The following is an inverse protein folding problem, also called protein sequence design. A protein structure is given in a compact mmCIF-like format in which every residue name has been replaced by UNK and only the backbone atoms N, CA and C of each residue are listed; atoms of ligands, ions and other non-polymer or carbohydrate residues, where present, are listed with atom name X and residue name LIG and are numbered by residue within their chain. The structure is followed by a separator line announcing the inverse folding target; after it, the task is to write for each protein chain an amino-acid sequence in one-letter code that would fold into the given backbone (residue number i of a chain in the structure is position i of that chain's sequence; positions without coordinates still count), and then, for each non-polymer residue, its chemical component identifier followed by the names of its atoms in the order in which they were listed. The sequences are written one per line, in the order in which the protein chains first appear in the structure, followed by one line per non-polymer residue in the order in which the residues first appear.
data_IF_037184418778
#
_entry.id   IF_037184418778
#
_cell.length_a   1.000
_cell.length_b   1.000
_cell.length_c   1.000
_cell.angle_alpha   90.00
_cell.angle_beta   90.00
_cell.angle_gamma   90.00
#
_symmetry.space_group_name_H-M   'P 1'
#
loop_
_entity.id
_entity.type
_entity.pdbx_description
1 polymer ?
#
# COMPACT_ATOMS: atom_id res chain seq x y z
N UNK A 1 29.95 19.02 -31.72
CA UNK A 1 30.75 18.37 -30.75
C UNK A 1 29.41 17.90 -29.37
N UNK A 2 29.82 19.58 -28.43
CA UNK A 2 29.21 19.39 -27.33
C UNK A 2 27.01 18.83 -27.44
N UNK A 3 26.60 19.06 -28.41
CA UNK A 3 25.12 18.36 -28.70
C UNK A 3 25.33 17.13 -29.01
N UNK A 4 26.32 16.82 -29.59
CA UNK A 4 26.68 15.30 -29.78
C UNK A 4 26.79 14.33 -28.78
N UNK A 5 27.67 14.69 -27.69
CA UNK A 5 28.03 14.36 -26.64
C UNK A 5 26.85 14.03 -25.09
N UNK A 6 25.81 15.31 -25.22
CA UNK A 6 24.73 15.52 -24.81
C UNK A 6 23.85 14.64 -25.10
N UNK A 7 23.75 14.36 -26.30
CA UNK A 7 22.87 13.02 -26.90
C UNK A 7 23.08 11.75 -26.62
N UNK A 8 24.66 11.27 -26.53
CA UNK A 8 24.91 10.25 -26.38
C UNK A 8 24.65 9.82 -24.76
N UNK A 9 25.02 11.06 -23.88
CA UNK A 9 24.77 11.02 -22.68
C UNK A 9 23.80 10.55 -22.17
N UNK A 10 22.60 11.53 -22.79
CA UNK A 10 21.35 11.17 -22.19
C UNK A 10 20.66 9.86 -22.50
N UNK A 11 21.06 9.35 -24.07
CA UNK A 11 20.26 7.67 -24.50
C UNK A 11 21.42 6.55 -23.41
N UNK A 12 22.92 7.25 -23.02
CA UNK A 12 23.46 6.04 -21.98
C UNK A 12 22.54 5.72 -21.04
N UNK A 13 22.06 7.31 -20.14
CA UNK A 13 21.62 7.42 -18.74
C UNK A 13 20.34 6.41 -19.13
N UNK A 14 19.33 7.29 -20.46
CA UNK A 14 18.39 6.31 -20.45
C UNK A 14 18.29 4.11 -20.29
N UNK A 15 19.08 4.26 -20.85
CA UNK A 15 19.53 2.50 -20.77
C UNK A 15 19.89 1.96 -19.90
N UNK A 16 20.47 2.31 -19.05
CA UNK A 16 21.02 2.55 -17.68
C UNK A 16 20.55 2.11 -16.73
N UNK A 17 19.26 3.39 -16.76
CA UNK A 17 17.85 3.16 -16.17
C UNK A 17 16.65 2.52 -16.17
N UNK A 18 16.80 1.98 -17.74
CA UNK A 18 16.22 0.71 -18.75
C UNK A 18 15.97 0.11 -17.95
N UNK A 19 17.76 -0.66 -18.54
CA UNK A 19 17.78 -2.07 -18.13
C UNK A 19 17.88 -2.61 -16.91
N UNK A 20 17.93 -1.81 -15.90
CA UNK A 20 17.68 -2.02 -14.14
C UNK A 20 16.09 -2.14 -14.17
N UNK A 21 15.29 -1.24 -14.62
CA UNK A 21 13.95 -1.31 -14.83
C UNK A 21 13.00 -2.56 -14.97
N UNK A 22 13.78 -3.06 -16.32
CA UNK A 22 13.26 -3.99 -17.04
C UNK A 22 13.66 -5.33 -15.66
N UNK A 23 15.14 -5.31 -15.24
CA UNK A 23 15.81 -6.48 -15.05
C UNK A 23 15.18 -6.65 -13.47
N UNK A 24 14.43 -5.69 -12.91
CA UNK A 24 13.69 -5.65 -11.60
C UNK A 24 12.24 -6.20 -11.89
N UNK A 25 11.56 -6.16 -13.29
CA UNK A 25 10.27 -6.54 -13.60
C UNK A 25 10.29 -8.11 -13.98
N UNK A 26 11.12 -8.33 -14.16
CA UNK A 26 11.68 -9.50 -14.69
C UNK A 26 11.64 -10.84 -13.73
N UNK A 27 12.37 -9.80 -12.52
CA UNK A 27 12.44 -10.48 -11.11
C UNK A 27 11.60 -10.81 -10.45
N UNK A 28 10.31 -9.87 -10.47
CA UNK A 28 8.81 -9.17 -9.81
C UNK A 28 8.04 -10.64 -10.39
N UNK A 29 8.07 -10.30 -12.00
CA UNK A 29 7.27 -11.49 -12.55
C UNK A 29 7.80 -13.21 -12.23
N UNK A 30 9.24 -13.58 -12.11
CA UNK A 30 9.59 -14.64 -10.83
C UNK A 30 8.99 -14.88 -9.58
N UNK A 31 9.23 -13.76 -9.17
CA UNK A 31 8.91 -14.09 -7.73
C UNK A 31 7.34 -13.82 -7.11
N UNK A 32 6.85 -13.46 -7.99
CA UNK A 32 5.08 -13.66 -8.28
C UNK A 32 5.10 -15.25 -8.47
N UNK A 33 5.38 -15.43 -9.54
CA UNK A 33 5.24 -17.79 -9.67
C UNK A 33 5.59 -18.00 -8.17
N UNK A 34 6.48 -18.07 -7.27
CA UNK A 34 6.53 -18.49 -6.38
C UNK A 34 5.23 -18.20 -4.94
N UNK A 35 4.78 -17.22 -5.05
CA UNK A 35 3.60 -16.58 -4.31
C UNK A 35 2.67 -17.74 -4.01
N UNK A 36 2.29 -17.76 -2.71
CA UNK A 36 1.01 -19.23 -2.45
C UNK A 36 0.78 -18.43 -1.33
N UNK A 37 -0.73 -19.40 -0.77
CA UNK A 37 -1.74 -19.02 -0.06
C UNK A 37 -0.85 -19.59 1.06
N UNK A 38 -1.12 -19.16 2.43
CA UNK A 38 -0.63 -19.60 4.00
C UNK A 38 -1.44 -20.67 3.96
N UNK A 39 -1.46 -21.86 4.83
CA UNK A 39 -1.69 -22.95 5.28
C UNK A 39 -1.82 -23.68 6.72
N UNK A 40 -1.61 -22.05 7.65
CA UNK A 40 -1.41 -22.77 8.64
C UNK A 40 -2.45 -22.77 9.38
N UNK A 41 -2.57 -24.29 10.07
CA UNK A 41 -3.74 -24.92 11.45
C UNK A 41 -3.69 -24.93 12.53
N UNK A 42 -2.82 -23.59 13.58
CA UNK A 42 -1.83 -24.09 14.34
C UNK A 42 -3.54 -24.12 15.50
N UNK A 43 -3.32 -24.93 15.78
CA UNK A 43 -4.33 -24.96 17.35
C UNK A 43 -3.75 -25.32 19.10
N UNK A 44 -4.28 -24.24 19.63
CA UNK A 44 -5.47 -23.35 19.91
C UNK A 44 -4.86 -22.14 18.77
N UNK A 45 -6.17 -22.17 18.13
CA UNK A 45 -6.40 -20.54 17.37
C UNK A 45 -6.04 -19.46 17.85
N UNK A 46 -4.82 -18.56 17.24
CA UNK A 46 -4.35 -17.42 18.36
C UNK A 46 -5.77 -16.71 18.15
N UNK A 47 -5.55 -15.84 19.95
CA UNK A 47 -6.33 -14.47 19.42
C UNK A 47 -5.85 -13.44 18.80
N UNK A 48 -7.36 -12.79 18.43
CA UNK A 48 -7.07 -11.74 17.39
C UNK A 48 -7.49 -10.27 17.85
N UNK A 49 -6.74 -8.88 17.47
CA UNK A 49 -7.62 -7.85 18.09
C UNK A 49 -7.81 -7.20 16.31
N UNK A 50 -9.44 -6.27 16.19
CA UNK A 50 -8.89 -5.72 14.84
C UNK A 50 -9.05 -4.41 15.62
N UNK A 51 -7.95 -3.61 14.64
CA UNK A 51 -7.86 -2.38 15.05
C UNK A 51 -7.94 -1.32 13.88
N UNK A 52 -8.69 -0.52 14.42
CA UNK A 52 -9.83 0.61 13.53
C UNK A 52 -9.23 2.14 13.64
N UNK A 53 -8.85 3.00 13.49
CA UNK A 53 -8.78 4.37 13.66
C UNK A 53 -9.69 5.45 12.82
N UNK A 54 -10.50 6.18 13.42
CA UNK A 54 -11.51 6.80 12.78
C UNK A 54 -11.41 8.28 13.44
N UNK A 55 -11.58 8.75 12.27
CA UNK A 55 -11.96 10.25 12.64
C UNK A 55 -12.74 11.24 11.14
N UNK A 56 -13.61 11.86 11.73
CA UNK A 56 -15.14 12.07 10.59
C UNK A 56 -15.13 10.96 9.58
N UNK A 57 -15.46 10.06 10.29
CA UNK A 57 -15.85 8.60 8.80
C UNK A 57 -17.16 8.15 9.14
N UNK A 58 -18.14 9.47 9.70
CA UNK A 58 -19.79 9.02 9.96
C UNK A 58 -20.18 8.52 8.47
N UNK A 59 -20.22 8.69 7.23
CA UNK A 59 -20.68 8.27 5.96
C UNK A 59 -20.06 7.06 5.59
N UNK A 60 -19.33 6.25 6.18
CA UNK A 60 -18.67 4.77 6.28
C UNK A 60 -18.71 3.83 6.90
N UNK A 61 -18.06 4.81 8.28
CA UNK A 61 -18.11 4.15 9.54
C UNK A 61 -18.95 2.23 9.76
N UNK A 62 -20.26 2.70 9.41
CA UNK A 62 -21.13 1.82 9.77
C UNK A 62 -20.58 0.31 8.91
N UNK A 63 -20.90 0.73 7.22
CA UNK A 63 -20.43 -0.44 6.22
C UNK A 63 -18.86 -1.13 7.47
N UNK A 64 -18.46 -0.55 7.68
CA UNK A 64 -17.12 -1.30 8.19
C UNK A 64 -17.01 -1.61 9.17
N UNK A 65 -18.10 -1.14 10.35
CA UNK A 65 -18.44 -1.85 11.55
C UNK A 65 -19.38 -3.36 11.10
N UNK A 66 -19.68 -3.32 10.15
CA UNK A 66 -21.03 -4.10 10.32
C UNK A 66 -20.12 -5.57 9.62
N UNK A 67 -19.04 -5.19 8.52
CA UNK A 67 -18.29 -6.09 7.81
C UNK A 67 -17.24 -6.35 9.09
N UNK A 68 -16.58 -5.84 10.07
CA UNK A 68 -15.66 -6.29 10.90
C UNK A 68 -16.50 -7.22 12.07
N UNK A 69 -17.51 -7.16 11.98
CA UNK A 69 -18.30 -7.41 13.36
C UNK A 69 -19.02 -8.98 12.61
N UNK A 70 -18.79 -9.06 11.42
CA UNK A 70 -19.32 -10.44 11.03
C UNK A 70 -18.25 -11.40 10.65
N UNK A 71 -17.31 -11.31 11.02
CA UNK A 71 -15.97 -12.13 11.15
C UNK A 71 -16.45 -13.53 11.85
N UNK A 72 -16.14 -14.70 10.64
CA UNK A 72 -16.81 -16.01 11.05
C UNK A 72 -14.97 -16.63 11.20
N UNK A 73 -14.43 -16.56 12.53
CA UNK A 73 -13.30 -16.67 12.96
C UNK A 73 -13.53 -17.87 14.44
N UNK A 74 -13.25 -18.84 14.27
CA UNK A 74 -13.39 -19.96 15.45
C UNK A 74 -12.55 -19.74 16.82
N UNK A 75 -11.55 -19.31 16.57
CA UNK A 75 -10.61 -18.59 17.61
C UNK A 75 -11.49 -17.11 18.11
N UNK A 76 -11.09 -16.98 19.67
CA UNK A 76 -11.65 -15.38 20.37
C UNK A 76 -10.71 -14.54 19.53
N UNK A 77 -11.73 -13.05 19.23
CA UNK A 77 -11.53 -12.08 18.69
C UNK A 77 -12.38 -11.09 19.32
N UNK A 78 -11.58 -9.44 18.93
CA UNK A 78 -12.58 -8.33 19.42
C UNK A 78 -11.76 -7.50 18.33
N UNK A 79 -12.72 -6.35 18.35
CA UNK A 79 -12.77 -5.31 17.64
C UNK A 79 -12.62 -3.64 18.36
N UNK A 80 -11.51 -3.21 17.62
CA UNK A 80 -10.82 -1.89 19.32
C UNK A 80 -10.75 -0.96 17.81
N UNK A 81 -11.77 -0.08 17.74
CA UNK A 81 -11.72 1.56 17.24
C UNK A 81 -11.19 2.76 18.43
N UNK A 82 -10.32 3.51 17.54
CA UNK A 82 -9.48 4.80 18.03
C UNK A 82 -10.86 5.92 17.50
N UNK A 83 -12.03 6.63 18.05
CA UNK A 83 -12.36 7.81 18.25
C UNK A 83 -11.16 9.16 17.96
N UNK A 84 -10.48 9.33 16.68
CA UNK A 84 -9.63 10.52 16.77
C UNK A 84 -10.20 11.66 17.24
N UNK A 85 -10.62 12.28 17.83
CA UNK A 85 -10.99 13.68 18.06
C UNK A 85 -12.43 14.09 16.96
N UNK A 86 -12.86 13.08 16.23
CA UNK A 86 -14.20 13.38 15.03
C UNK A 86 -14.81 14.43 15.71
N UNK A 87 -15.26 15.58 15.05
CA UNK A 87 -16.18 16.72 15.23
C UNK A 87 -17.55 15.99 14.62
N UNK A 88 -17.70 15.14 13.62
CA UNK A 88 -19.17 14.56 13.06
C UNK A 88 -20.21 13.46 13.80
N UNK A 89 -20.93 12.93 13.08
CA UNK A 89 -21.49 11.98 14.11
C UNK A 89 -20.43 10.62 14.42
N UNK A 90 -20.02 10.26 14.08
CA UNK A 90 -18.81 9.23 14.54
C UNK A 90 -18.99 8.59 15.97
N UNK A 91 -18.90 9.53 16.77
CA UNK A 91 -18.49 9.17 18.01
C UNK A 91 -19.89 8.59 18.40
N UNK A 92 -20.84 9.06 18.09
CA UNK A 92 -22.40 8.43 18.34
C UNK A 92 -22.48 7.44 17.72
N UNK A 93 -22.38 7.08 16.27
CA UNK A 93 -22.17 6.04 15.97
C UNK A 93 -21.55 4.59 16.53
N UNK A 94 -20.36 4.95 16.78
CA UNK A 94 -19.49 3.94 17.58
C UNK A 94 -20.16 3.98 19.12
N UNK A 95 -20.59 4.38 19.84
CA UNK A 95 -21.35 4.81 21.12
C UNK A 95 -22.39 3.61 21.06
N UNK A 96 -23.25 4.08 19.40
CA UNK A 96 -24.90 3.00 18.92
C UNK A 96 -23.84 1.27 19.24
N UNK A 97 -22.98 1.20 18.34
CA UNK A 97 -22.68 0.16 17.93
C UNK A 97 -22.39 -0.90 18.86
N UNK A 98 -21.13 -0.29 20.05
CA UNK A 98 -20.39 -0.69 21.15
C UNK A 98 -21.81 -1.11 22.27
N UNK A 99 -22.66 -0.47 22.52
CA UNK A 99 -23.71 -0.70 23.37
C UNK A 99 -24.61 -2.19 23.08
N UNK A 100 -24.92 -2.36 21.43
CA UNK A 100 -25.57 -3.68 21.01
C UNK A 100 -23.97 -4.83 20.61
N UNK A 101 -23.02 -4.44 20.66
CA UNK A 101 -21.77 -5.86 20.49
C UNK A 101 -20.80 -5.84 21.44
N UNK A 102 -21.05 -6.42 22.22
CA UNK A 102 -19.65 -6.97 23.59
C UNK A 102 -18.25 -7.08 23.01
N UNK A 103 -18.04 -7.74 21.56
CA UNK A 103 -16.80 -7.53 21.24
C UNK A 103 -15.80 -5.97 20.52
N UNK A 104 -16.63 -5.21 20.55
CA UNK A 104 -16.30 -3.77 20.33
C UNK A 104 -16.26 -2.80 21.50
N UNK A 105 -14.82 -2.67 21.02
CA UNK A 105 -14.63 -1.67 22.29
C UNK A 105 -14.24 -0.21 21.61
N UNK A 106 -14.73 0.54 22.32
CA UNK A 106 -14.24 2.22 21.81
C UNK A 106 -13.21 3.21 22.50
N UNK A 107 -12.45 3.08 21.96
CA UNK A 107 -11.29 4.34 22.42
C UNK A 107 -11.43 5.76 22.07
N UNK A 108 -11.67 6.69 22.78
CA UNK A 108 -11.37 8.29 22.42
C UNK A 108 -10.21 8.71 23.02
N UNK A 109 -9.50 9.16 21.69
CA UNK A 109 -8.51 10.21 21.41
C UNK A 109 -8.70 11.51 21.90
N UNK A 110 -8.41 12.03 22.99
CA UNK A 110 -8.95 13.51 23.38
C UNK A 110 -7.84 14.36 23.24
N UNK A 111 -6.51 14.15 22.96
CA UNK A 111 -5.19 15.18 22.44
C UNK A 111 -4.36 13.86 22.00
N UNK A 112 -3.44 15.12 21.13
CA UNK A 112 -1.86 14.36 20.39
C UNK A 112 -1.02 14.99 20.52
N UNK A 113 0.00 14.46 21.36
CA UNK A 113 0.96 15.65 21.07
C UNK A 113 1.64 16.12 19.94
N UNK A 114 2.12 17.74 20.02
CA UNK A 114 2.70 17.99 19.16
C UNK A 114 3.71 17.14 17.93
N UNK A 115 3.42 17.41 16.82
CA UNK A 115 4.19 16.99 16.09
C UNK A 115 4.22 15.30 15.82
N UNK A 116 3.10 15.08 16.71
CA UNK A 116 2.70 13.53 16.68
C UNK A 116 1.81 13.23 15.44
N UNK A 117 1.71 11.94 14.95
CA UNK A 117 1.35 11.26 13.49
C UNK A 117 -0.02 10.86 14.31
N UNK A 118 -1.12 11.53 13.95
CA UNK A 118 -2.35 11.23 14.58
C UNK A 118 -2.58 9.54 14.68
N UNK A 119 -2.88 9.33 13.54
CA UNK A 119 -3.24 7.45 13.62
C UNK A 119 -2.25 6.81 14.11
N UNK A 120 -0.45 7.10 14.48
CA UNK A 120 -0.19 6.25 14.99
C UNK A 120 0.08 6.20 16.06
N UNK A 121 0.07 7.39 17.09
CA UNK A 121 -0.51 7.39 18.35
C UNK A 121 -2.04 7.16 18.64
N UNK A 122 -3.06 6.73 17.58
CA UNK A 122 -4.06 6.27 18.05
C UNK A 122 -3.85 4.49 17.62
N UNK A 123 -3.02 4.11 17.10
CA UNK A 123 -3.13 2.92 17.06
C UNK A 123 -2.06 2.31 18.12
N UNK A 124 -1.17 2.98 18.46
CA UNK A 124 -0.12 2.81 19.68
C UNK A 124 -1.41 2.77 20.72
N UNK A 125 -2.17 3.70 21.17
CA UNK A 125 -2.90 3.07 21.97
C UNK A 125 -3.97 2.27 21.82
N UNK A 126 -4.41 1.78 21.06
CA UNK A 126 -5.29 0.77 20.71
C UNK A 126 -4.12 -0.70 20.89
N UNK A 127 -3.02 -0.67 20.76
CA UNK A 127 -1.96 -1.92 20.68
C UNK A 127 -2.16 -2.18 21.97
N UNK A 128 -1.88 -1.21 22.69
CA UNK A 128 -1.49 -1.34 24.15
C UNK A 128 -3.07 -1.89 25.05
N UNK A 129 -4.06 -1.29 24.78
CA UNK A 129 -5.33 -1.79 25.16
C UNK A 129 -5.57 -3.09 25.26
N UNK A 130 -5.71 -3.55 23.46
CA UNK A 130 -6.19 -4.42 23.40
C UNK A 130 -5.31 -5.92 23.45
N UNK A 131 -5.71 -7.19 23.33
CA UNK A 131 -5.80 -8.39 24.02
C UNK A 131 -4.90 -9.50 23.22
N UNK A 132 -5.00 -9.24 21.56
CA UNK A 132 -4.92 -10.20 20.77
C UNK A 132 -3.38 -10.37 20.82
N UNK A 133 -2.85 -11.86 20.12
CA UNK A 133 -1.59 -12.26 19.78
C UNK A 133 -1.28 -11.71 18.09
N UNK A 134 -2.47 -11.63 17.47
CA UNK A 134 -2.93 -11.07 16.25
C UNK A 134 -3.30 -9.72 15.79
N UNK A 135 -2.61 -8.25 15.41
CA UNK A 135 -3.52 -7.62 15.64
C UNK A 135 -3.65 -7.65 13.95
N UNK A 136 -5.11 -7.11 13.54
CA UNK A 136 -5.27 -6.99 12.00
C UNK A 136 -5.89 -5.52 11.81
N UNK A 137 -5.75 -5.02 11.02
CA UNK A 137 -5.37 -3.73 10.59
C UNK A 137 -6.70 -3.62 9.82
N UNK A 138 -7.02 -2.59 9.94
CA UNK A 138 -8.29 -1.68 8.04
C UNK A 138 -8.44 -0.84 8.75
N UNK A 139 -8.57 0.52 7.52
CA UNK A 139 -9.06 1.79 7.72
C UNK A 139 -10.63 1.68 7.79
N UNK A 140 -11.27 3.17 8.83
CA UNK A 140 -12.86 3.27 8.63
C UNK A 140 -13.62 3.59 7.54
N UNK A 141 -12.84 3.74 6.21
CA UNK A 141 -13.45 3.37 5.09
C UNK A 141 -13.45 1.97 4.19
N UNK A 142 -12.89 1.12 4.75
CA UNK A 142 -13.13 -0.25 4.34
C UNK A 142 -13.93 -1.44 4.35
N UNK A 143 -14.28 -2.01 3.98
CA UNK A 143 -15.13 -3.18 4.04
C UNK A 143 -14.39 -4.67 3.80
N UNK A 144 -14.65 -5.37 4.76
CA UNK A 144 -14.06 -6.94 4.58
C UNK A 144 -15.05 -7.80 4.64
N UNK A 145 -14.17 -9.22 4.07
CA UNK A 145 -14.91 -10.59 4.20
C UNK A 145 -14.97 -11.03 5.30
N UNK A 146 -16.73 -11.50 5.68
CA UNK A 146 -16.36 -12.18 6.68
C UNK A 146 -15.52 -13.73 7.03
N UNK A 147 -14.50 -14.02 6.05
CA UNK A 147 -13.56 -14.62 5.89
C UNK A 147 -12.36 -14.39 6.16
N UNK A 148 -12.46 -12.72 6.40
CA UNK A 148 -10.45 -12.20 6.20
C UNK A 148 -9.80 -12.50 7.42
N UNK A 149 -10.42 -12.41 8.37
CA UNK A 149 -9.65 -12.86 10.04
C UNK A 149 -9.27 -14.57 9.92
N UNK A 150 -10.10 -15.27 9.48
CA UNK A 150 -9.57 -16.54 9.51
C UNK A 150 -8.74 -16.75 8.49
N UNK A 151 -8.54 -16.10 7.43
CA UNK A 151 -7.84 -15.89 6.08
C UNK A 151 -6.35 -15.71 6.52
N UNK A 152 -6.46 -14.30 7.08
CA UNK A 152 -5.54 -13.72 7.36
C UNK A 152 -4.39 -14.26 8.41
N UNK A 153 -5.34 -15.22 9.58
CA UNK A 153 -4.79 -16.09 10.34
C UNK A 153 -3.65 -17.42 9.89
N UNK A 154 -3.79 -18.04 8.81
CA UNK A 154 -3.85 -18.54 8.13
C UNK A 154 -2.14 -18.74 7.40
N UNK A 155 -1.73 -17.24 7.12
CA UNK A 155 -0.64 -16.62 6.63
C UNK A 155 0.45 -16.90 7.79
N UNK A 156 -0.02 -17.28 9.22
CA UNK A 156 1.29 -16.66 10.30
C UNK A 156 1.61 -18.57 10.06
N UNK A 157 2.17 -18.62 9.48
CA UNK A 157 3.19 -20.38 9.42
C UNK A 157 4.01 -19.81 10.53
N UNK A 158 4.83 -20.56 10.86
CA UNK A 158 6.05 -20.12 12.04
C UNK A 158 7.17 -19.23 11.39
N UNK A 159 7.52 -18.33 11.92
CA UNK A 159 8.71 -17.11 11.72
C UNK A 159 8.15 -16.50 10.98
N UNK A 160 6.82 -16.31 10.82
CA UNK A 160 6.35 -15.24 9.88
C UNK A 160 5.72 -13.92 11.13
N UNK A 161 5.92 -13.03 11.10
CA UNK A 161 5.99 -11.95 12.04
C UNK A 161 4.58 -10.67 11.72
N UNK A 162 4.71 -10.38 10.12
CA UNK A 162 3.92 -9.65 9.82
C UNK A 162 3.62 -10.44 8.05
N UNK A 163 2.26 -10.25 7.58
CA UNK A 163 1.34 -10.52 7.21
C UNK A 163 0.11 -8.99 6.41
N UNK A 164 1.35 -8.49 4.84
CA UNK A 164 0.47 -7.56 4.22
C UNK A 164 -0.97 -8.39 3.43
N UNK A 165 -1.78 -7.75 3.50
CA UNK A 165 -2.95 -8.14 2.14
C UNK A 165 -3.69 -6.94 0.84
N UNK A 166 -4.04 -8.01 0.31
CA UNK A 166 -4.22 -7.13 -0.73
C UNK A 166 -5.80 -6.31 -0.30
N UNK A 167 -5.76 -4.86 -0.98
CA UNK A 167 -6.66 -3.95 -0.99
C UNK A 167 -6.97 -3.26 -2.28
N UNK A 168 -8.21 -3.34 -2.76
CA UNK A 168 -8.26 -2.82 -3.84
C UNK A 168 -9.85 -2.23 -4.06
N UNK A 169 -9.56 -1.18 -5.15
CA UNK A 169 -10.49 -0.10 -5.35
C UNK A 169 -11.71 -0.91 -6.51
N UNK A 170 -13.29 -0.98 -5.57
CA UNK A 170 -14.45 -1.99 -7.19
C UNK A 170 -14.13 -0.97 -7.80
N UNK A 171 -14.45 -1.26 -8.77
CA UNK A 171 -14.68 -0.88 -10.14
C UNK A 171 -16.16 -1.31 -11.19
N UNK A 172 -17.60 -0.56 -11.26
CA UNK A 172 -18.24 -1.31 -12.09
C UNK A 172 -18.21 -0.98 -13.40
N UNK A 173 -18.62 -1.38 -14.55
CA UNK A 173 -18.33 -1.07 -16.02
C UNK A 173 -19.60 -0.06 -16.20
N UNK A 174 -18.86 1.29 -17.06
CA UNK A 174 -20.02 1.97 -17.53
C UNK A 174 -20.54 2.93 -16.06
N UNK A 175 -20.15 2.66 -15.06
CA UNK A 175 -20.96 3.82 -13.62
C UNK A 175 -19.53 4.00 -12.91
N UNK A 176 -18.63 3.38 -12.96
CA UNK A 176 -17.14 4.26 -12.05
C UNK A 176 -16.29 5.26 -13.10
N UNK A 177 -16.00 6.63 -12.69
CA UNK A 177 -15.79 7.77 -12.97
C UNK A 177 -14.35 6.56 -13.39
N UNK A 178 -13.97 7.44 -14.75
CA UNK A 178 -12.57 6.79 -15.41
C UNK A 178 -11.29 7.52 -14.51
N UNK A 179 -11.13 8.29 -13.62
CA UNK A 179 -10.19 8.74 -12.56
C UNK A 179 -10.26 7.37 -11.08
N UNK A 180 -11.24 6.37 -11.00
CA UNK A 180 -11.49 5.84 -9.99
C UNK A 180 -10.89 4.18 -10.50
N UNK A 181 -11.26 4.30 -12.24
CA UNK A 181 -10.44 2.88 -12.72
C UNK A 181 -9.16 3.10 -12.73
N UNK A 182 -8.97 4.20 -13.13
CA UNK A 182 -7.32 4.31 -13.06
C UNK A 182 -6.18 4.14 -12.21
N UNK A 183 -7.34 4.84 -10.85
CA UNK A 183 -6.79 4.15 -9.78
C UNK A 183 -6.71 3.15 -9.31
N UNK A 184 -7.66 2.24 -9.78
CA UNK A 184 -7.25 0.73 -9.38
C UNK A 184 -6.51 0.23 -9.92
N UNK A 185 -5.99 0.64 -11.47
CA UNK A 185 -4.86 -0.17 -11.88
C UNK A 185 -3.80 0.22 -11.11
N UNK A 186 -3.57 1.54 -11.02
CA UNK A 186 -2.24 1.89 -10.31
C UNK A 186 -2.02 1.25 -9.06
N UNK A 187 -3.43 1.31 -8.07
CA UNK A 187 -3.25 0.33 -7.04
C UNK A 187 -2.83 -0.76 -7.07
N UNK A 188 -3.57 -1.84 -8.18
CA UNK A 188 -2.82 -3.18 -8.53
C UNK A 188 -1.22 -3.03 -8.79
N UNK A 189 -0.42 -2.17 -9.43
CA UNK A 189 1.17 -1.89 -9.75
C UNK A 189 1.36 -2.10 -8.14
N UNK A 190 1.20 -1.50 -7.20
CA UNK A 190 1.43 -1.19 -6.43
C UNK A 190 1.77 -2.47 -5.74
N UNK A 191 0.53 -3.24 -5.67
CA UNK A 191 0.34 -4.64 -4.95
C UNK A 191 1.21 -5.77 -5.02
N UNK A 192 1.09 -5.66 -6.76
CA UNK A 192 2.22 -6.24 -7.16
C UNK A 192 3.65 -5.83 -7.12
N UNK A 193 4.03 -4.93 -7.01
CA UNK A 193 5.49 -4.10 -6.50
C UNK A 193 5.23 -5.04 -4.92
N UNK A 194 4.68 -4.95 -4.14
CA UNK A 194 4.71 -5.10 -2.60
C UNK A 194 4.40 -6.60 -3.17
N UNK A 195 3.96 -7.41 -3.21
CA UNK A 195 3.91 -8.90 -3.09
C UNK A 195 5.01 -9.33 -3.93
N UNK A 196 5.47 -8.87 -4.99
CA UNK A 196 6.86 -9.69 -5.33
C UNK A 196 8.15 -9.28 -4.70
N UNK A 197 8.17 -7.65 -3.77
CA UNK A 197 8.78 -7.42 -3.36
C UNK A 197 8.92 -8.36 -2.00
N UNK A 198 7.85 -8.46 -1.12
CA UNK A 198 8.06 -10.03 -0.23
C UNK A 198 8.43 -10.58 -0.81
N UNK A 199 8.34 -11.24 -1.61
CA UNK A 199 8.88 -12.75 -2.33
C UNK A 199 10.52 -12.46 -2.15
N UNK A 200 10.96 -11.39 -2.31
CA UNK A 200 12.27 -11.27 -2.65
C UNK A 200 12.93 -10.72 -1.69
N UNK A 201 12.56 -10.56 -0.15
CA UNK A 201 12.64 -9.94 1.13
C UNK A 201 13.24 -8.74 0.42
N UNK A 202 12.38 -7.71 0.08
CA UNK A 202 12.71 -6.23 -0.77
C UNK A 202 11.11 -5.82 0.10
N UNK A 203 11.03 -5.03 1.02
CA UNK A 203 9.85 -4.90 1.25
C UNK A 203 9.54 -3.72 1.06
N UNK A 204 9.38 -3.34 -0.11
CA UNK A 204 8.86 -2.05 -0.96
C UNK A 204 7.92 -1.04 -0.56
N UNK A 205 6.39 -1.91 -0.22
CA UNK A 205 5.19 -1.15 0.16
C UNK A 205 4.93 -2.30 0.58
N UNK A 206 3.83 -1.58 1.25
CA UNK A 206 2.43 -2.28 2.08
C UNK A 206 1.10 -1.45 1.84
N UNK A 207 0.44 -1.39 2.93
CA UNK A 207 -1.18 -0.86 2.86
C UNK A 207 -1.37 -1.44 4.16
N UNK A 208 -1.68 -0.24 5.10
CA UNK A 208 -2.35 0.06 6.30
C UNK A 208 -3.90 -0.39 6.49
N UNK A 209 -4.65 -0.58 5.33
CA UNK A 209 -6.01 -0.95 5.27
C UNK A 209 -6.56 -2.83 5.33
N UNK A 210 -4.74 -3.24 5.65
CA UNK A 210 -4.96 -4.83 5.23
C UNK A 210 -4.00 -5.22 5.41
N UNK A 211 -3.20 -4.90 6.35
CA UNK A 211 -1.99 -5.46 7.26
C UNK A 211 -2.24 -6.06 8.44
N UNK A 212 -1.51 -7.25 8.86
CA UNK A 212 -1.51 -7.88 10.38
C UNK A 212 0.04 -8.42 10.57
N UNK A 213 -0.15 -8.02 12.04
CA UNK A 213 1.60 -8.79 12.51
C UNK A 213 1.07 -8.92 13.97
N UNK A 214 2.03 -9.86 14.41
CA UNK A 214 2.33 -10.18 15.70
C UNK A 214 2.35 -8.90 17.09
N UNK A 215 1.54 -8.90 17.85
CA UNK A 215 1.69 -7.98 19.00
C UNK A 215 3.16 -8.13 19.81
N UNK A 216 3.68 -9.22 19.47
CA UNK A 216 5.17 -9.80 20.29
C UNK A 216 6.24 -8.71 19.52
N UNK A 217 5.94 -9.25 18.07
CA UNK A 217 6.82 -8.31 16.99
C UNK A 217 6.62 -6.44 16.97
N UNK A 218 5.65 -6.31 17.31
CA UNK A 218 5.35 -4.60 17.22
C UNK A 218 6.21 -4.44 18.60
N UNK A 219 6.09 -5.26 19.57
CA UNK A 219 6.91 -4.65 20.84
C UNK A 219 8.20 -4.64 20.51
N UNK A 220 8.34 -5.78 19.91
CA UNK A 220 10.31 -5.97 19.72
C UNK A 220 10.83 -5.18 19.12
N UNK A 221 10.04 -4.45 17.92
CA UNK A 221 10.63 -3.55 17.12
C UNK A 221 10.34 -1.67 17.89
N UNK A 222 10.13 -2.01 19.69
CA UNK A 222 9.54 -1.08 19.69
C UNK A 222 8.57 0.17 19.22
N UNK A 223 7.47 -0.90 18.00
CA UNK A 223 6.68 0.43 17.74
C UNK A 223 6.99 1.38 16.66
N UNK A 224 6.21 2.23 17.37
CA UNK A 224 6.36 3.23 16.12
C UNK A 224 7.41 4.35 16.53
N UNK A 225 7.93 4.24 17.46
CA UNK A 225 9.44 4.76 18.15
C UNK A 225 10.26 4.80 16.95
N UNK A 226 10.95 6.46 16.95
CA UNK A 226 11.71 6.88 15.68
C UNK A 226 10.96 7.49 14.38
N UNK A 227 9.50 6.87 14.29
CA UNK A 227 8.72 6.96 12.81
C UNK A 227 8.13 8.09 13.44
N UNK A 228 7.14 8.06 15.11
CA UNK A 228 6.10 8.69 15.28
C UNK A 228 5.50 10.43 14.58
N UNK A 229 6.55 10.77 14.44
CA UNK A 229 6.40 11.88 14.16
C UNK A 229 6.46 12.36 12.34
N UNK A 230 6.42 11.37 11.55
CA UNK A 230 6.11 10.69 10.34
C UNK A 230 4.99 10.70 9.51
N UNK A 231 4.07 11.72 9.51
CA UNK A 231 2.45 11.79 9.02
C UNK A 231 1.94 10.70 8.55
N UNK A 232 2.80 9.39 7.77
CA UNK A 232 2.30 8.33 6.84
C UNK A 232 3.39 7.42 7.43
N UNK A 233 3.31 6.21 7.27
CA UNK A 233 3.95 5.17 6.51
C UNK A 233 3.70 4.10 8.56
N UNK A 234 2.64 4.35 8.85
CA UNK A 234 2.13 3.17 10.21
C UNK A 234 2.50 1.87 9.12
N UNK A 235 2.01 1.54 7.97
CA UNK A 235 2.34 0.33 7.29
C UNK A 235 4.14 -0.28 6.61
N UNK A 236 4.58 1.31 5.74
CA UNK A 236 5.71 0.81 4.79
C UNK A 236 6.78 0.91 6.34
N UNK A 237 6.81 1.67 7.12
CA UNK A 237 8.02 2.64 8.05
C UNK A 237 7.97 1.07 9.06
N UNK A 238 6.89 0.64 9.56
CA UNK A 238 6.65 -0.40 10.50
C UNK A 238 7.58 -2.07 9.83
N UNK A 239 7.12 -2.05 8.44
CA UNK A 239 7.34 -3.26 7.72
C UNK A 239 9.26 -3.19 7.63
N UNK A 240 9.40 -2.15 7.08
CA UNK A 240 11.51 -1.65 6.94
C UNK A 240 11.76 -1.92 8.43
N UNK A 241 11.39 -1.63 9.35
CA UNK A 241 11.93 -2.08 10.81
C UNK A 241 11.94 -3.94 10.91
N UNK A 242 11.14 -4.60 10.81
CA UNK A 242 11.12 -5.64 11.07
C UNK A 242 12.05 -6.40 9.39
N UNK A 243 12.20 -5.56 8.73
CA UNK A 243 13.01 -5.82 7.29
C UNK A 243 14.97 -5.77 7.65
N UNK A 244 14.90 -4.86 8.94
CA UNK A 244 16.14 -5.04 9.01
C UNK A 244 16.95 -5.82 9.42
N UNK A 245 15.90 -6.96 10.34
CA UNK A 245 16.80 -7.54 10.91
C UNK A 245 16.34 -9.32 10.60
N UNK A 246 14.93 -9.31 10.15
CA UNK A 246 14.18 -10.95 9.93
C UNK A 246 13.32 -10.20 8.52
N UNK A 247 14.13 -10.22 7.30
CA UNK A 247 13.32 -9.82 5.76
C UNK A 247 12.61 -10.42 5.54
N UNK A 248 12.63 -11.86 5.95
CA UNK A 248 11.74 -13.60 5.57
C UNK A 248 10.56 -13.84 6.73
N UNK A 249 10.65 -12.85 7.76
CA UNK A 249 9.59 -13.22 8.90
C UNK A 249 8.43 -12.10 8.17
N UNK A 250 8.14 -11.96 7.19
CA UNK A 250 7.02 -11.26 6.39
C UNK A 250 6.20 -12.00 4.55
N UNK A 251 5.12 -11.63 4.77
CA UNK A 251 4.49 -12.54 3.93
C UNK A 251 3.19 -11.59 2.96
N UNK A 252 2.80 -11.54 2.15
CA UNK A 252 2.10 -11.05 0.86
C UNK A 252 0.67 -11.94 0.94
N UNK A 253 -0.58 -11.81 1.71
CA UNK A 253 -1.91 -12.67 1.69
C UNK A 253 -2.26 -12.64 0.45
N UNK A 254 -2.58 -13.63 -0.56
CA UNK A 254 -2.76 -13.55 -1.88
C UNK A 254 -4.22 -14.10 -2.09
N UNK A 255 -4.93 -14.93 -0.47
CA UNK A 255 -5.82 -15.10 -0.93
C UNK A 255 -7.10 -14.38 -0.63
N UNK A 256 -8.26 -15.14 -1.88
CA UNK A 256 -9.09 -13.97 -2.06
C UNK A 256 -10.23 -13.63 -0.93
N UNK A 257 -10.28 -14.40 -0.18
CA UNK A 257 -11.23 -14.50 1.13
C UNK A 257 -10.36 -13.50 1.94
N UNK A 258 -9.73 -12.85 1.75
CA UNK A 258 -8.85 -12.04 2.79
C UNK A 258 -8.89 -10.47 1.87
N UNK A 259 -9.52 -10.37 0.98
CA UNK A 259 -9.13 -9.14 0.08
C UNK A 259 -10.62 -8.01 0.40
N UNK A 260 -9.91 -6.56 0.50
CA UNK A 260 -10.42 -5.84 1.31
C UNK A 260 -10.61 -4.75 0.50
N UNK A 261 -12.07 -4.16 0.14
CA UNK A 261 -12.18 -3.18 -0.36
C UNK A 261 -11.98 -1.67 -0.07
N UNK A 262 -11.61 -0.66 -0.48
CA UNK A 262 -12.15 0.74 -0.16
C UNK A 262 -11.92 1.70 -1.20
N UNK A 263 -12.21 2.96 -0.93
CA UNK A 263 -12.93 3.66 -1.45
C UNK A 263 -11.88 4.27 -2.66
N UNK A 264 -11.97 4.63 -3.76
CA UNK A 264 -11.56 5.68 -4.72
C UNK A 264 -11.17 7.19 -4.54
N UNK A 265 -10.40 7.73 -4.81
CA UNK A 265 -10.21 9.57 -4.84
C UNK A 265 -11.67 9.87 -6.09
N UNK A 266 -12.57 10.63 -5.76
CA UNK A 266 -13.09 11.24 -7.00
C UNK A 266 -12.70 12.62 -7.39
N UNK A 267 -11.70 13.06 -7.07
CA UNK A 267 -11.10 14.29 -7.90
C UNK A 267 -9.71 13.92 -7.71
N UNK A 268 -9.31 14.71 -8.83
CA UNK A 268 -7.74 14.61 -8.79
C UNK A 268 -6.74 15.48 -7.74
N UNK A 269 -7.86 16.28 -7.35
CA UNK A 269 -6.78 16.92 -6.25
C UNK A 269 -6.67 16.25 -5.04
N UNK A 270 -7.72 15.47 -4.44
CA UNK A 270 -7.57 14.48 -3.48
C UNK A 270 -6.92 13.26 -4.26
N UNK A 271 -6.49 12.61 -5.19
CA UNK A 271 -5.46 12.13 -5.32
C UNK A 271 -4.50 12.59 -5.28
N UNK A 272 -3.85 13.82 -5.70
CA UNK A 272 -2.89 14.29 -5.82
C UNK A 272 -2.07 14.58 -5.01
N UNK A 273 -2.75 15.30 -3.85
CA UNK A 273 -2.80 15.22 -1.96
C UNK A 273 -2.35 14.02 -1.40
N UNK A 274 -3.26 12.98 -1.89
CA UNK A 274 -2.75 11.40 -1.15
C UNK A 274 -1.55 11.46 -2.19
N UNK A 275 -1.19 11.15 -3.22
CA UNK A 275 0.38 10.95 -3.86
C UNK A 275 1.53 11.88 -3.63
N UNK A 276 1.43 12.76 -3.55
CA UNK A 276 2.27 13.55 -2.55
C UNK A 276 2.84 12.62 -0.60
N UNK A 277 1.72 12.74 0.01
CA UNK A 277 1.65 11.84 0.97
C UNK A 277 2.30 10.70 1.01
N UNK A 278 1.97 9.60 0.19
CA UNK A 278 2.62 8.79 -0.09
C UNK A 278 4.15 9.12 -0.73
N UNK A 279 4.63 9.91 -1.61
CA UNK A 279 6.23 9.82 -1.38
C UNK A 279 6.76 10.52 -0.81
N UNK A 280 6.24 11.47 0.30
CA UNK A 280 7.13 11.91 1.38
C UNK A 280 7.57 11.30 2.21
N UNK A 281 6.87 9.89 2.48
CA UNK A 281 7.76 9.34 3.10
C UNK A 281 9.10 8.17 2.78
N UNK A 282 8.97 8.09 1.65
CA UNK A 282 10.38 7.37 0.63
C UNK A 282 11.86 7.62 1.55
N UNK A 283 11.83 8.71 1.52
CA UNK A 283 13.63 9.04 1.91
C UNK A 283 13.28 8.48 3.46
N UNK A 284 12.63 8.07 4.29
CA UNK A 284 12.79 7.41 5.82
C UNK A 284 12.53 5.89 5.86
N UNK A 285 13.33 5.60 4.52
CA UNK A 285 13.14 3.70 3.97
C UNK A 285 14.69 3.67 4.12
N UNK A 286 14.93 1.65 4.59
CA UNK A 286 15.86 1.67 4.40
C UNK A 286 16.94 2.01 2.87
N UNK A 287 18.50 2.23 3.24
CA UNK A 287 19.22 2.43 2.18
C UNK A 287 19.12 1.81 0.89
N UNK A 288 18.58 0.60 0.87
CA UNK A 288 18.77 -0.69 0.00
C UNK A 288 17.57 -0.20 -0.63
N UNK A 289 16.25 -0.06 -0.23
CA UNK A 289 14.73 0.62 -0.78
C UNK A 289 15.37 2.03 -1.34
N UNK A 290 15.75 2.86 -0.66
CA UNK A 290 15.72 4.03 -1.39
C UNK A 290 16.15 4.20 -2.79
N UNK A 291 17.79 3.10 -2.71
CA UNK A 291 18.07 2.85 -3.88
C UNK A 291 17.47 2.25 -5.00
N UNK A 292 16.69 1.45 -4.82
CA UNK A 292 15.68 0.51 -5.73
C UNK A 292 14.74 2.12 -6.33
N UNK A 293 14.00 2.47 -5.20
CA UNK A 293 12.99 3.40 -5.75
C UNK A 293 13.64 4.30 -6.69
N UNK A 294 14.65 4.76 -5.93
CA UNK A 294 15.89 6.17 -6.93
C UNK A 294 16.17 5.37 -8.32
N UNK A 295 16.12 4.21 -8.61
CA UNK A 295 16.20 3.69 -10.12
C UNK A 295 15.44 4.03 -10.74
N UNK A 296 14.25 3.28 -10.34
CA UNK A 296 12.98 3.29 -11.04
C UNK A 296 12.48 4.84 -11.02
N UNK A 297 12.69 5.80 -10.02
CA UNK A 297 12.38 7.09 -10.42
C UNK A 297 12.83 8.27 -11.55
N UNK A 298 14.59 7.20 -11.43
CA UNK A 298 15.74 8.30 -12.45
C UNK A 298 14.66 7.52 -13.48
N UNK A 299 14.37 6.21 -14.05
CA UNK A 299 13.96 5.69 -15.20
C UNK A 299 13.04 6.40 -15.91
N UNK A 300 12.13 7.00 -14.83
CA UNK A 300 10.25 7.35 -15.34
C UNK A 300 11.14 8.95 -15.30
N UNK A 301 11.91 9.87 -14.97
CA UNK A 301 12.94 11.46 -15.14
C UNK A 301 12.91 11.50 -16.44
N UNK A 302 13.72 10.53 -17.16
CA UNK A 302 14.92 10.16 -18.10
C UNK A 302 13.60 9.73 -19.56
N UNK A 303 12.83 8.96 -19.04
CA UNK A 303 11.23 8.76 -19.88
C UNK A 303 10.69 10.71 -20.23
N UNK A 304 10.81 11.25 -19.46
CA UNK A 304 9.97 12.31 -19.31
C UNK A 304 11.22 13.62 -20.35
N UNK A 305 12.25 13.46 -19.81
CA UNK A 305 13.61 14.07 -20.46
C UNK A 305 13.58 13.77 -21.74
N UNK A 306 13.45 12.29 -22.33
CA UNK A 306 13.75 12.14 -23.42
C UNK A 306 12.81 12.14 -24.70
N UNK A 307 11.34 12.50 -23.96
CA UNK A 307 10.24 12.75 -24.68
C UNK A 307 10.49 14.06 -25.06
N UNK A 308 10.43 15.07 -23.98
CA UNK A 308 10.72 16.60 -24.75
C UNK A 308 11.57 16.97 -25.08
N UNK A 309 13.00 15.87 -25.46
CA UNK A 309 14.17 16.64 -25.98
C UNK A 309 14.25 15.27 -27.54
N UNK A 310 13.12 14.54 -27.75
CA UNK A 310 12.41 13.98 -28.93
C UNK A 310 12.80 14.84 -30.07
N UNK A 311 11.89 15.98 -29.88
CA UNK A 311 11.92 17.23 -31.07
C UNK A 311 13.41 16.99 -31.87
N UNK A 312 14.27 17.65 -30.99
CA UNK A 312 15.50 18.05 -31.18
C UNK A 312 16.59 17.59 -31.75
N UNK A 313 16.35 15.76 -31.69
CA UNK A 313 17.28 14.46 -31.99
C UNK A 313 16.82 13.62 -32.31
N UNK A 314 16.71 13.04 -33.62
CA UNK A 314 16.56 11.24 -33.90
C UNK A 314 16.84 10.62 -33.45
N UNK A 315 17.90 10.39 -32.73
CA UNK A 315 18.62 9.52 -32.01
C UNK A 315 17.91 9.17 -30.50
N UNK A 316 17.83 10.70 -30.14
CA UNK A 316 16.75 10.84 -28.92
C UNK A 316 15.09 10.44 -29.02
N UNK A 317 14.80 10.59 -30.30
CA UNK A 317 13.44 10.37 -30.60
C UNK A 317 13.43 8.36 -30.69
N UNK A 318 14.57 8.06 -31.35
CA UNK A 318 14.27 6.93 -31.62
C UNK A 318 14.53 5.80 -30.16
N UNK A 319 15.67 6.51 -29.06
CA UNK A 319 15.73 5.80 -28.24
C UNK A 319 14.94 5.69 -26.93
N UNK A 320 14.22 7.20 -26.63
CA UNK A 320 13.19 7.22 -26.09
C UNK A 320 11.72 6.58 -26.45
N UNK A 321 11.07 6.40 -27.93
CA UNK A 321 10.51 4.73 -28.63
C UNK A 321 10.87 3.69 -28.10
N UNK A 322 12.08 3.72 -28.26
CA UNK A 322 12.44 2.18 -28.06
C UNK A 322 12.18 1.46 -26.54
N UNK A 323 12.85 2.41 -25.29
CA UNK A 323 12.31 2.63 -24.02
C UNK A 323 11.05 2.56 -23.31
N UNK A 324 10.21 3.33 -24.22
CA UNK A 324 8.85 3.77 -23.98
C UNK A 324 8.38 2.13 -24.50
N UNK A 325 8.30 1.77 -25.24
CA UNK A 325 7.87 0.53 -26.03
C UNK A 325 8.07 -0.99 -25.15
N UNK A 326 9.63 -0.90 -24.70
CA UNK A 326 9.91 -1.85 -23.45
C UNK A 326 9.53 -1.95 -22.44
N UNK A 327 9.22 -0.70 -22.24
CA UNK A 327 8.62 -0.71 -20.67
C UNK A 327 7.25 -0.85 -20.76
N UNK A 328 6.56 -0.36 -22.16
CA UNK A 328 5.02 -1.02 -21.83
C UNK A 328 4.40 -2.66 -22.03
N UNK A 329 5.66 -2.89 -22.82
CA UNK A 329 5.50 -4.75 -22.43
C UNK A 329 6.03 -5.00 -21.48
N UNK A 330 7.06 -5.05 -20.52
CA UNK A 330 7.42 -5.35 -19.29
C UNK A 330 5.89 -5.07 -18.17
N UNK A 331 5.81 -3.87 -18.20
CA UNK A 331 4.86 -3.69 -17.47
C UNK A 331 3.40 -4.63 -18.10
N UNK A 332 3.21 -4.40 -19.06
CA UNK A 332 2.01 -5.26 -19.25
C UNK A 332 1.85 -6.44 -18.79
N UNK A 333 3.14 -7.25 -19.43
CA UNK A 333 3.60 -8.63 -18.74
C UNK A 333 3.24 -8.76 -17.38
N UNK A 334 3.73 -8.17 -16.61
CA UNK A 334 3.52 -7.92 -15.02
C UNK A 334 2.46 -7.67 -14.56
N UNK A 335 2.02 -6.84 -15.50
CA UNK A 335 0.21 -6.34 -14.74
C UNK A 335 -0.58 -8.14 -15.15
N UNK A 336 -0.50 -8.34 -16.67
CA UNK A 336 -1.43 -9.33 -16.43
C UNK A 336 -1.45 -10.78 -15.75
N UNK A 337 0.04 -10.80 -14.83
CA UNK A 337 -0.19 -11.65 -14.20
C UNK A 337 -0.39 -11.26 -12.42
N UNK A 338 -0.49 -9.96 -12.56
CA UNK A 338 -1.12 -9.60 -11.23
C UNK A 338 -2.63 -9.27 -11.49
N UNK A 339 -3.05 -8.96 -12.27
CA UNK A 339 -4.42 -8.77 -12.78
C UNK A 339 -5.28 -10.67 -12.38
N UNK A 340 -4.40 -11.50 -13.31
CA UNK A 340 -5.00 -13.04 -12.19
C UNK A 340 -4.73 -13.36 -11.03
N UNK A 341 -3.47 -12.90 -9.91
CA UNK A 341 -3.43 -13.43 -8.85
C UNK A 341 -4.26 -12.48 -7.91
N UNK A 342 -4.86 -10.99 -8.14
CA UNK A 342 -5.79 -10.58 -7.66
C UNK A 342 -7.18 -10.62 -8.27
N UNK A 343 -7.55 -11.58 -9.18
CA UNK A 343 -8.62 -11.52 -9.92
C UNK A 343 -9.34 -10.34 -10.48
N UNK A 344 -8.35 -9.38 -11.14
CA UNK A 344 -8.88 -8.15 -11.50
C UNK A 344 -9.00 -7.88 -12.91
N UNK A 345 -9.25 -9.16 -13.47
CA UNK A 345 -9.30 -8.82 -15.02
C UNK A 345 -10.11 -7.68 -15.65
N UNK A 346 -11.13 -7.70 -15.28
CA UNK A 346 -11.95 -6.71 -16.02
C UNK A 346 -11.15 -5.03 -15.77
N UNK A 347 -10.06 -5.22 -15.37
CA UNK A 347 -8.91 -4.17 -15.24
C UNK A 347 -8.47 -4.02 -16.53
N UNK A 348 -7.97 -4.84 -17.52
CA UNK A 348 -7.49 -4.69 -18.49
C UNK A 348 -7.13 -3.23 -19.47
N UNK A 349 -8.22 -3.43 -20.04
CA UNK A 349 -8.92 -2.06 -20.80
C UNK A 349 -7.92 -1.07 -19.90
N UNK A 350 -8.02 -0.67 -18.57
CA UNK A 350 -7.29 0.66 -18.05
C UNK A 350 -5.92 0.55 -18.10
N UNK A 351 -5.14 -0.32 -18.44
CA UNK A 351 -3.78 -0.62 -18.09
C UNK A 351 -2.98 0.25 -19.49
N UNK A 352 -3.56 0.14 -20.48
CA UNK A 352 -3.02 1.24 -21.89
C UNK A 352 -2.95 2.83 -21.58
N UNK A 353 -3.85 3.10 -20.68
CA UNK A 353 -4.26 4.85 -20.64
C UNK A 353 -3.28 5.38 -19.35
N UNK A 354 -3.41 4.17 -18.10
CA UNK A 354 -2.37 4.46 -17.06
C UNK A 354 -0.78 4.64 -17.44
N UNK A 355 -0.02 3.41 -18.51
CA UNK A 355 0.86 4.37 -19.07
C UNK A 355 1.11 4.74 -19.19
N UNK A 356 0.35 6.13 -20.60
CA UNK A 356 0.62 7.19 -20.87
C UNK A 356 1.04 8.58 -20.13
N UNK A 357 0.11 8.40 -18.73
CA UNK A 357 0.17 9.04 -17.37
C UNK A 357 0.80 8.65 -16.36
N UNK A 358 1.20 7.42 -16.19
CA UNK A 358 1.74 6.88 -15.15
C UNK A 358 3.16 7.48 -14.91
N UNK A 359 4.33 7.42 -15.93
CA UNK A 359 5.51 8.35 -15.85
C UNK A 359 5.76 9.62 -15.26
N UNK A 360 4.74 10.65 -16.05
CA UNK A 360 4.92 12.31 -15.84
C UNK A 360 4.14 12.20 -14.33
N UNK A 361 3.08 11.89 -14.29
CA UNK A 361 2.23 11.94 -12.89
C UNK A 361 2.98 11.51 -11.83
N UNK A 362 3.98 9.99 -11.91
CA UNK A 362 4.75 9.59 -10.60
C UNK A 362 5.90 10.74 -10.37
N UNK A 363 6.53 11.42 -11.45
CA UNK A 363 7.72 11.96 -11.08
C UNK A 363 7.03 13.51 -10.69
N UNK A 364 6.23 14.11 -10.98
CA UNK A 364 5.44 15.32 -10.38
C UNK A 364 4.88 14.78 -9.15
N UNK A 365 4.08 13.60 -9.00
CA UNK A 365 4.16 13.60 -7.20
C UNK A 365 4.99 13.16 -6.59
N UNK A 366 6.67 12.41 -6.92
CA UNK A 366 7.22 12.33 -5.94
C UNK A 366 8.12 14.30 -5.90
N UNK A 367 8.48 14.39 -7.23
CA UNK A 367 9.08 15.71 -6.43
C UNK A 367 8.49 16.61 -5.71
N UNK A 368 7.00 16.93 -6.18
CA UNK A 368 6.47 17.38 -5.00
C UNK A 368 6.03 16.94 -3.22
N UNK A 369 5.96 16.07 -3.37
CA UNK A 369 5.86 15.07 -2.11
C UNK A 369 7.28 14.92 -1.34
N UNK A 370 8.43 14.94 -2.07
CA UNK A 370 9.71 15.44 -1.22
C UNK A 370 10.20 17.05 -0.77
N UNK A 371 9.26 17.95 -1.82
CA UNK A 371 10.09 18.66 -1.45
C UNK A 371 8.90 19.70 -0.82
N UNK A 372 7.07 19.33 -1.49
CA UNK A 372 5.97 20.63 -1.09
C UNK A 372 5.69 20.18 0.20
N UNK A 373 4.15 20.85 0.68
CA UNK A 373 3.70 20.68 2.21
C UNK A 373 2.64 20.11 1.40
N UNK A 374 1.83 19.30 2.36
CA UNK A 374 0.38 18.38 2.14
C UNK A 374 -0.30 18.35 2.94
N UNK A 375 -1.44 18.40 2.88
CA UNK A 375 -2.58 18.87 4.11
C UNK A 375 -3.03 17.36 4.73
N UNK A 376 -2.71 17.19 5.59
CA UNK A 376 -3.76 16.20 6.20
C UNK A 376 -5.23 16.62 6.66
N UNK A 377 -5.95 15.54 6.70
CA UNK A 377 -7.65 15.61 6.68
C UNK A 377 -7.84 16.20 8.06
#
# INVERSE_FOLDING_TARGET
MIFTVLTYLVIGLLAIFGLFYLGLEVRFFRALGIVREGQSDVEPKPDVSILIAARNESAGIRATLDSVLAQDYAGKWEVWVANDRSDDDTPKILEEYAARNPRLHVLTIREVPEGVSPKKHALSQLIDACDGEILCLTDADCIVKPTWVSGIVREFEPGIELVAGHSYIPTEPGKSKVIVCMQAVETLIYRVAGTAGLAMHLPLTSTGNNLAYRKSFFKSVHGFDNVLKIQSGDDDLLMQKLAADRPWAMRYCIAESTFVTTSGKETLHELWEQRKRWASKTIYYTPKIVFVLSMVFLFLVMQCVTAVLAPFSIEILIAALVAFVAKCIGDLVLILRGLRVFRQEHLLKWCIPVEFIHAPFTVLAVLFGLFGRFKWK
#
